data_IF_551159050383
#
_entry.id   IF_551159050383
#
_cell.length_a   1.000
_cell.length_b   1.000
_cell.length_c   1.000
_cell.angle_alpha   90.00
_cell.angle_beta   90.00
_cell.angle_gamma   90.00
#
_symmetry.space_group_name_H-M   'P 1'
#
loop_
_entity.id
_entity.type
_entity.pdbx_description
1 polymer ?
#
# COMPACT_ATOMS: atom_id res chain seq x y z
N UNK A 1 15.16 9.94 2.31
CA UNK A 1 15.19 9.90 3.92
C UNK A 1 15.15 8.69 4.10
N UNK A 2 16.20 8.34 4.91
CA UNK A 2 16.76 6.98 5.27
C UNK A 2 15.77 7.03 6.64
N UNK A 3 14.92 5.98 6.73
CA UNK A 3 14.32 5.84 8.10
C UNK A 3 15.51 4.70 8.72
N UNK A 4 16.09 5.00 9.69
CA UNK A 4 17.23 4.43 10.60
C UNK A 4 16.42 3.33 10.96
N UNK A 5 15.89 2.31 11.01
CA UNK A 5 15.11 1.16 11.96
C UNK A 5 15.97 0.86 13.23
N UNK A 6 15.65 1.56 14.32
CA UNK A 6 16.85 1.07 15.38
C UNK A 6 15.87 -0.06 15.95
N UNK A 7 16.94 -1.21 15.22
CA UNK A 7 16.78 -2.76 16.01
C UNK A 7 16.86 -2.30 17.65
N UNK A 8 16.18 -2.27 18.26
CA UNK A 8 15.60 -2.25 19.91
C UNK A 8 16.75 -3.54 20.19
N UNK A 9 17.70 -2.72 20.83
CA UNK A 9 19.20 -3.41 21.71
C UNK A 9 18.50 -4.24 22.95
N UNK A 10 17.18 -4.78 23.29
CA UNK A 10 16.75 -5.42 24.47
C UNK A 10 16.50 -6.68 24.03
N UNK A 11 16.99 -7.62 23.10
CA UNK A 11 16.96 -8.77 22.61
C UNK A 11 18.28 -9.51 22.97
N UNK A 12 19.51 -8.87 23.25
CA UNK A 12 21.21 -9.05 23.21
C UNK A 12 21.21 -10.08 24.07
N UNK A 13 20.51 -10.37 25.34
CA UNK A 13 20.81 -11.66 26.01
C UNK A 13 20.08 -12.69 25.70
N UNK A 14 18.90 -13.08 25.05
CA UNK A 14 18.58 -14.23 24.45
C UNK A 14 19.18 -14.68 22.83
N UNK A 15 19.73 -14.02 22.35
CA UNK A 15 20.71 -14.16 20.82
C UNK A 15 21.73 -15.26 21.25
N UNK A 16 22.39 -15.50 22.41
CA UNK A 16 23.38 -16.39 22.51
C UNK A 16 22.60 -17.94 21.97
N UNK A 17 21.35 -18.52 21.87
CA UNK A 17 21.18 -19.68 21.64
C UNK A 17 19.95 -20.09 20.79
N UNK A 18 19.75 -18.89 19.62
CA UNK A 18 19.19 -19.53 18.49
C UNK A 18 19.99 -20.00 17.42
N UNK A 19 19.14 -21.18 16.98
CA UNK A 19 20.23 -21.75 15.99
C UNK A 19 19.71 -21.41 14.88
N UNK A 20 18.10 -21.17 14.66
CA UNK A 20 18.05 -20.61 13.28
C UNK A 20 16.98 -19.87 13.46
N UNK A 21 16.27 -18.42 12.35
CA UNK A 21 15.69 -17.10 12.74
C UNK A 21 14.90 -17.47 11.60
N UNK A 22 14.09 -17.42 10.92
CA UNK A 22 13.25 -17.70 9.56
C UNK A 22 12.01 -16.29 9.47
N UNK A 23 11.88 -16.13 10.90
CA UNK A 23 11.18 -14.51 11.13
C UNK A 23 11.62 -13.44 11.50
N UNK A 24 11.67 -12.22 10.89
CA UNK A 24 12.08 -11.51 11.36
C UNK A 24 11.02 -9.92 11.69
N UNK A 25 10.81 -9.12 12.89
CA UNK A 25 9.92 -8.60 12.72
C UNK A 25 10.91 -7.13 12.35
N UNK A 26 10.05 -6.32 11.61
CA UNK A 26 10.92 -4.94 11.02
C UNK A 26 9.28 -4.23 10.41
N UNK A 27 9.73 -3.38 11.44
CA UNK A 27 8.70 -2.05 10.91
C UNK A 27 9.25 -1.60 8.91
N UNK A 28 7.86 -1.63 8.68
CA UNK A 28 7.35 -1.53 6.91
C UNK A 28 6.84 -0.43 6.93
N UNK A 29 7.06 0.35 5.70
CA UNK A 29 6.29 1.40 5.18
C UNK A 29 6.81 1.46 3.21
N UNK A 30 5.18 1.75 3.03
CA UNK A 30 5.09 1.66 1.60
C UNK A 30 4.34 3.12 1.39
N UNK A 31 5.10 3.60 0.37
CA UNK A 31 3.76 4.81 -0.70
C UNK A 31 3.68 4.75 -2.20
N UNK A 32 2.88 4.67 -3.16
CA UNK A 32 2.46 4.73 -3.83
C UNK A 32 1.91 5.94 -4.05
N UNK A 33 2.37 6.35 -5.86
CA UNK A 33 1.72 7.46 -6.53
C UNK A 33 -0.05 7.11 -6.66
N UNK A 34 -0.55 7.80 -7.04
CA UNK A 34 -1.95 7.76 -7.24
C UNK A 34 -2.23 9.05 -8.67
N UNK A 35 -3.35 8.65 -9.38
CA UNK A 35 -3.31 9.33 -10.17
C UNK A 35 -5.04 9.92 -9.99
N UNK A 36 -5.48 11.39 -10.56
CA UNK A 36 -6.40 12.01 -9.94
C UNK A 36 -7.84 11.35 -10.22
N UNK A 37 -7.74 10.33 -10.95
CA UNK A 37 -8.47 9.31 -11.33
C UNK A 37 -9.52 8.54 -10.61
N UNK A 38 -8.43 8.50 -9.15
CA UNK A 38 -8.85 7.43 -8.15
C UNK A 38 -10.12 8.77 -6.93
N UNK A 39 -11.19 7.84 -6.47
CA UNK A 39 -11.83 8.68 -6.02
C UNK A 39 -11.22 8.21 -4.34
N UNK A 40 -10.94 9.21 -3.89
CA UNK A 40 -10.50 9.24 -2.49
C UNK A 40 -11.48 9.14 -1.10
N UNK A 41 -12.84 9.25 -1.30
CA UNK A 41 -13.66 9.42 -0.59
C UNK A 41 -14.63 7.49 -0.35
N UNK A 42 -14.10 6.99 -1.31
CA UNK A 42 -14.46 5.53 -1.51
C UNK A 42 -13.71 4.32 -1.42
N UNK A 43 -12.07 5.29 -0.87
CA UNK A 43 -10.76 4.14 -0.49
C UNK A 43 -11.78 3.01 0.44
N UNK A 44 -11.42 1.76 0.32
CA UNK A 44 -11.51 0.85 1.60
C UNK A 44 -10.18 -0.22 2.13
N UNK A 45 -10.62 -0.39 3.13
CA UNK A 45 -9.40 -1.29 3.86
C UNK A 45 -9.42 -2.86 4.23
N UNK A 46 -8.81 -3.85 4.19
CA UNK A 46 -9.28 -5.51 4.26
C UNK A 46 -8.16 -5.67 4.81
N UNK A 47 -8.20 -6.73 6.26
CA UNK A 47 -6.73 -7.23 6.88
C UNK A 47 -7.33 -8.40 6.82
N UNK A 48 -7.08 -9.67 6.06
CA UNK A 48 -7.56 -10.69 6.39
C UNK A 48 -6.50 -11.39 6.16
N UNK A 49 -6.14 -13.12 6.63
CA UNK A 49 -4.71 -14.16 7.12
C UNK A 49 -3.93 -13.63 6.91
N UNK A 50 -3.65 -12.10 7.20
CA UNK A 50 -2.36 -11.70 7.18
C UNK A 50 -1.83 -10.43 5.98
N UNK A 51 -3.08 -10.50 5.38
CA UNK A 51 -2.95 -9.86 3.84
C UNK A 51 -3.58 -8.69 3.84
N UNK A 52 -2.80 -7.19 3.69
CA UNK A 52 -3.87 -6.20 3.21
C UNK A 52 -4.20 -5.97 2.25
N UNK A 53 -5.89 -6.25 2.25
CA UNK A 53 -6.14 -5.84 0.75
C UNK A 53 -6.54 -4.25 0.48
N UNK A 54 -6.33 -3.07 -0.24
CA UNK A 54 -6.48 -1.90 -0.14
C UNK A 54 -7.68 -2.14 -2.02
N UNK A 55 -9.05 -1.38 -1.56
CA UNK A 55 -9.80 -1.21 -2.77
C UNK A 55 -9.80 0.77 -3.16
N UNK A 56 -9.32 0.42 -4.39
CA UNK A 56 -9.18 2.13 -4.51
C UNK A 56 -10.11 1.94 -6.23
N UNK A 57 -11.31 2.67 -5.70
CA UNK A 57 -12.44 3.37 -6.70
C UNK A 57 -11.84 3.90 -7.69
N UNK A 58 -12.18 3.61 -9.11
CA UNK A 58 -11.99 4.66 -9.91
C UNK A 58 -13.08 5.90 -10.23
N UNK A 59 -13.12 7.40 -10.40
CA UNK A 59 -13.88 7.94 -10.29
C UNK A 59 -14.35 7.66 -12.05
N UNK A 60 -15.84 8.15 -11.73
CA UNK A 60 -16.85 7.95 -12.94
C UNK A 60 -16.21 9.17 -14.11
N UNK A 61 -15.51 8.50 -15.20
CA UNK A 61 -15.11 9.47 -16.50
C UNK A 61 -16.58 9.49 -17.26
N UNK A 62 -16.84 10.87 -17.24
CA UNK A 62 -18.32 10.92 -18.01
C UNK A 62 -17.62 10.81 -19.50
N UNK A 63 -18.09 10.04 -19.93
CA UNK A 63 -17.73 9.59 -21.26
C UNK A 63 -18.17 10.54 -22.22
N UNK A 64 -17.46 11.35 -22.58
CA UNK A 64 -18.33 12.80 -23.34
C UNK A 64 -18.67 12.06 -24.82
N UNK A 65 -20.09 12.14 -24.63
CA UNK A 65 -20.77 11.45 -25.94
C UNK A 65 -20.25 11.22 -27.27
N UNK A 66 -19.82 10.79 -28.33
CA UNK A 66 -19.22 11.16 -29.64
C UNK A 66 -19.52 12.08 -30.50
N UNK A 67 -19.17 13.29 -30.54
CA UNK A 67 -19.96 14.34 -31.06
C UNK A 67 -20.11 13.77 -32.90
N UNK A 68 -21.18 13.31 -33.20
CA UNK A 68 -21.55 12.86 -34.56
C UNK A 68 -20.57 15.08 -35.73
N UNK A 69 -19.73 15.01 -36.17
CA UNK A 69 -19.92 16.19 -37.06
C UNK A 69 -20.09 15.95 -38.45
N UNK A 70 -21.43 16.55 -38.67
CA UNK A 70 -22.39 16.64 -40.12
C UNK A 70 -21.21 17.20 -41.40
N UNK A 71 -21.01 16.59 -42.23
CA UNK A 71 -20.09 17.64 -43.15
C UNK A 71 -21.45 17.77 -44.41
N UNK A 72 -21.12 19.16 -45.07
CA UNK A 72 -22.26 19.08 -46.04
C UNK A 72 -21.52 19.36 -47.43
#
# INVERSE_FOLDING_TARGET
KKEEVKENAENTEKANKQIRREYSFRSFKRSFTLDEKIDAAGIEAKYNNGVLTLNLPKREVVKASAQQINIQ
#
